data_IF_191259695230
#
_entry.id   IF_191259695230
#
_cell.length_a   1.000
_cell.length_b   1.000
_cell.length_c   1.000
_cell.angle_alpha   90.00
_cell.angle_beta   90.00
_cell.angle_gamma   90.00
#
_symmetry.space_group_name_H-M   'P 1'
#
loop_
_entity.id
_entity.type
_entity.pdbx_description
1 polymer ?
#
# COMPACT_ATOMS: atom_id res chain seq x y z
N UNK A 1 -10.36 -8.77 6.51
CA UNK A 1 -9.72 -10.14 5.43
C UNK A 1 -10.80 -10.81 5.36
N UNK A 2 -11.17 -11.40 3.65
CA UNK A 2 -12.01 -11.92 2.99
C UNK A 2 -11.53 -13.37 2.91
N UNK A 3 -12.06 -14.29 2.90
CA UNK A 3 -11.76 -15.77 2.69
C UNK A 3 -11.11 -16.23 1.38
N UNK A 4 -11.36 -15.39 0.20
CA UNK A 4 -10.69 -15.81 -0.63
C UNK A 4 -9.55 -14.69 -0.70
N UNK A 5 -8.27 -15.02 -0.91
CA UNK A 5 -7.12 -14.35 -0.89
C UNK A 5 -6.99 -13.39 -2.45
N UNK A 6 -6.54 -12.11 -1.89
CA UNK A 6 -6.28 -11.11 -2.61
C UNK A 6 -7.31 -10.68 -3.37
N UNK A 7 -8.97 -11.22 -2.82
CA UNK A 7 -10.32 -10.21 -3.56
C UNK A 7 -10.61 -9.08 -2.83
N UNK A 8 -10.62 -8.66 -1.70
CA UNK A 8 -10.76 -7.76 -0.80
C UNK A 8 -10.73 -6.21 -1.41
N UNK A 9 -11.79 -6.01 -1.00
CA UNK A 9 -11.87 -4.04 -1.71
C UNK A 9 -10.73 -3.42 -1.50
N UNK A 10 -10.47 -2.65 -2.51
CA UNK A 10 -8.88 -2.32 -2.77
C UNK A 10 -9.37 -0.53 -1.47
N UNK A 11 -8.92 -0.56 -0.38
CA UNK A 11 -8.67 0.64 0.20
C UNK A 11 -8.07 2.03 -0.37
N UNK A 12 -6.51 1.69 -0.24
CA UNK A 12 -5.45 3.09 -0.52
C UNK A 12 -4.55 1.86 -2.03
N UNK A 13 -4.51 2.69 -2.44
CA UNK A 13 -2.86 2.40 -3.44
C UNK A 13 -1.98 3.84 -3.67
N UNK A 14 -0.93 2.80 -3.98
CA UNK A 14 0.51 4.23 -3.87
C UNK A 14 1.32 3.45 -5.58
N UNK A 15 1.75 4.57 -6.29
CA UNK A 15 2.94 4.37 -7.39
C UNK A 15 4.06 4.31 -6.79
N UNK A 16 4.98 3.49 -7.29
CA UNK A 16 6.60 3.36 -7.29
C UNK A 16 7.01 3.44 -8.51
N UNK A 17 8.08 4.65 -8.71
CA UNK A 17 8.62 4.14 -10.10
C UNK A 17 9.70 3.20 -10.08
N UNK A 18 10.15 2.43 -10.98
CA UNK A 18 10.75 1.61 -11.73
C UNK A 18 12.10 2.41 -11.80
N UNK A 19 13.25 2.27 -11.95
CA UNK A 19 14.66 2.54 -12.27
C UNK A 19 15.46 1.61 -13.24
N UNK A 20 16.24 2.31 -13.98
CA UNK A 20 16.37 1.51 -15.81
C UNK A 20 17.41 0.17 -14.77
N UNK A 21 18.41 0.79 -13.86
CA UNK A 21 19.33 -0.35 -12.77
C UNK A 21 18.43 -1.20 -11.70
N UNK A 22 16.95 -1.20 -11.42
CA UNK A 22 16.84 -1.81 -10.31
C UNK A 22 17.14 -3.33 -10.44
N UNK A 23 17.30 -3.69 -8.93
CA UNK A 23 17.01 -5.61 -8.93
C UNK A 23 16.05 -5.44 -7.82
N UNK A 24 15.36 -6.74 -7.93
CA UNK A 24 13.96 -6.88 -7.18
C UNK A 24 14.09 -6.62 -5.84
N UNK A 25 15.15 -6.60 -5.09
CA UNK A 25 15.52 -5.73 -3.82
C UNK A 25 15.82 -4.73 -3.55
N UNK A 26 16.21 -3.72 -4.64
CA UNK A 26 16.23 -2.03 -4.43
C UNK A 26 14.57 -1.37 -4.58
N UNK A 27 13.66 -2.56 -5.98
CA UNK A 27 12.71 -1.69 -6.11
C UNK A 27 11.56 -2.30 -4.38
N UNK A 28 12.29 -3.26 -4.06
CA UNK A 28 10.86 -3.86 -2.53
C UNK A 28 11.57 -2.73 -1.83
N UNK A 29 12.85 -2.60 -1.17
CA UNK A 29 13.13 -1.30 -0.28
C UNK A 29 12.19 -0.57 -0.83
N UNK A 30 12.19 0.06 -1.60
CA UNK A 30 11.42 1.54 -2.08
C UNK A 30 9.95 1.32 -1.14
N UNK A 31 9.61 0.45 -2.21
CA UNK A 31 8.18 -0.57 -2.06
C UNK A 31 7.70 -0.44 -0.42
N UNK A 32 8.50 -1.10 0.09
CA UNK A 32 8.25 -1.03 1.62
C UNK A 32 8.04 0.68 2.45
N UNK A 33 8.82 0.91 1.57
CA UNK A 33 8.61 2.65 2.23
C UNK A 33 7.58 2.99 1.99
N UNK A 34 6.69 2.73 1.13
CA UNK A 34 5.41 3.36 0.27
C UNK A 34 4.87 2.72 1.62
N UNK A 35 4.73 1.46 1.41
CA UNK A 35 3.79 0.51 2.31
C UNK A 35 3.60 0.91 3.44
N UNK A 36 4.53 1.56 4.24
CA UNK A 36 4.43 1.97 5.78
C UNK A 36 4.11 3.40 5.73
N UNK A 37 4.09 4.23 4.46
CA UNK A 37 3.00 5.38 4.68
C UNK A 37 1.55 5.32 4.15
N UNK A 38 1.77 4.15 3.03
CA UNK A 38 0.32 4.27 2.38
C UNK A 38 -0.71 3.58 3.94
N UNK A 39 0.27 2.48 5.00
CA UNK A 39 -0.91 1.49 5.72
C UNK A 39 -1.43 2.31 6.66
N UNK A 40 -0.63 3.60 7.12
CA UNK A 40 -0.74 4.37 8.57
C UNK A 40 -1.56 5.98 7.81
N UNK A 41 -1.68 5.85 6.68
CA UNK A 41 -2.19 7.41 6.21
C UNK A 41 -3.94 6.46 6.27
N UNK A 42 -3.76 5.29 5.36
CA UNK A 42 -5.50 4.75 5.55
C UNK A 42 -5.79 4.59 6.84
N UNK A 43 -4.98 3.85 8.12
CA UNK A 43 -5.67 4.15 9.23
C UNK A 43 -6.34 4.94 9.95
N UNK A 44 -5.39 5.93 9.50
CA UNK A 44 -6.04 7.20 9.77
C UNK A 44 -7.13 8.23 8.85
N UNK A 45 -7.15 7.89 7.93
CA UNK A 45 -8.57 8.21 7.11
C UNK A 45 -9.62 7.34 7.33
N UNK A 46 -9.95 6.69 7.47
CA UNK A 46 -10.33 5.31 8.02
C UNK A 46 -11.26 5.78 9.85
N UNK A 47 -9.98 5.98 10.74
CA UNK A 47 -10.23 6.53 12.07
C UNK A 47 -11.20 8.07 11.91
N UNK A 48 -10.77 9.10 11.15
CA UNK A 48 -11.57 10.21 10.67
C UNK A 48 -12.92 10.29 9.99
N UNK A 49 -13.22 9.04 9.79
CA UNK A 49 -14.40 8.31 8.88
C UNK A 49 -14.13 8.76 7.23
N UNK A 50 -13.13 9.28 6.63
CA UNK A 50 -12.63 9.27 5.06
C UNK A 50 -12.92 8.16 4.66
N UNK A 51 -12.90 7.06 5.16
CA UNK A 51 -12.71 5.48 4.63
C UNK A 51 -13.76 4.56 5.48
N UNK A 52 -14.60 4.56 4.65
CA UNK A 52 -15.66 3.70 5.06
C UNK A 52 -15.84 1.98 5.10
N UNK A 53 -15.20 1.13 5.54
CA UNK A 53 -15.27 -0.50 6.03
C UNK A 53 -16.53 -1.31 6.09
#
# INVERSE_FOLDING_TARGET
VQGEYDRGTILAQAEVQIRENDTPSSLRDRVLIVEHELYVETLREISLGGIKL
#
